data_IF_656847252783
#
_entry.id   IF_656847252783
#
_cell.length_a   1.000
_cell.length_b   1.000
_cell.length_c   1.000
_cell.angle_alpha   90.00
_cell.angle_beta   90.00
_cell.angle_gamma   90.00
#
_symmetry.space_group_name_H-M   'P 1'
#
loop_
_entity.id
_entity.type
_entity.pdbx_description
1 polymer ?
#
# COMPACT_ATOMS: atom_id res chain seq x y z
N UNK A 1 -34.16 -5.39 -24.30
CA UNK A 1 -32.51 -4.87 -23.73
C UNK A 1 -32.42 -4.00 -22.66
N UNK A 2 -32.79 -4.41 -21.46
CA UNK A 2 -32.38 -3.69 -20.95
C UNK A 2 -30.84 -3.17 -19.88
N UNK A 3 -30.98 -1.53 -19.75
CA UNK A 3 -29.44 -1.02 -19.89
C UNK A 3 -29.41 -1.49 -18.28
N UNK A 4 -28.27 -2.14 -18.05
CA UNK A 4 -27.70 -2.07 -16.42
C UNK A 4 -27.18 -0.72 -16.13
N UNK A 5 -27.87 -0.40 -15.43
CA UNK A 5 -27.33 0.74 -14.18
C UNK A 5 -25.94 0.77 -14.57
N UNK A 6 -24.93 1.63 -14.62
CA UNK A 6 -23.35 2.15 -14.09
C UNK A 6 -23.80 2.37 -12.76
N UNK A 7 -23.61 1.59 -12.09
CA UNK A 7 -23.31 1.71 -10.59
C UNK A 7 -21.98 1.90 -10.61
N UNK A 8 -20.98 3.14 -10.57
CA UNK A 8 -19.71 3.08 -10.73
C UNK A 8 -19.50 3.25 -8.98
N UNK A 9 -18.25 2.26 -8.94
CA UNK A 9 -18.18 1.63 -7.48
C UNK A 9 -17.56 2.90 -7.02
N UNK A 10 -18.26 3.62 -6.06
CA UNK A 10 -18.36 4.76 -5.25
C UNK A 10 -16.95 5.11 -4.36
N UNK A 11 -15.73 4.53 -4.11
CA UNK A 11 -14.63 4.28 -3.62
C UNK A 11 -13.79 4.77 -3.86
N UNK A 12 -14.02 6.43 -2.91
CA UNK A 12 -12.88 7.09 -3.70
C UNK A 12 -11.34 6.56 -3.02
N UNK A 13 -10.38 6.35 -4.12
CA UNK A 13 -9.13 6.30 -3.41
C UNK A 13 -8.45 7.44 -2.36
N UNK A 14 -7.93 7.10 -1.12
CA UNK A 14 -7.33 8.26 -0.55
C UNK A 14 -5.91 7.69 -1.20
N UNK A 15 -5.99 9.03 -1.38
CA UNK A 15 -3.88 9.20 -2.29
C UNK A 15 -2.75 10.33 -1.04
N UNK A 16 -2.27 9.74 -1.21
CA UNK A 16 -0.98 10.17 -0.02
C UNK A 16 0.33 10.39 -0.72
N UNK A 17 1.24 11.51 -0.84
CA UNK A 17 2.34 11.56 -0.92
C UNK A 17 3.86 12.57 -0.02
N UNK A 18 4.49 11.76 0.03
CA UNK A 18 5.52 12.62 1.02
C UNK A 18 7.16 12.40 0.72
N UNK A 19 7.75 12.94 0.98
CA UNK A 19 9.46 12.19 0.39
C UNK A 19 10.16 11.35 1.25
N UNK A 20 10.51 10.79 0.69
CA UNK A 20 11.14 9.29 1.05
C UNK A 20 12.41 9.38 1.43
N UNK A 21 12.17 8.82 3.45
CA UNK A 21 13.21 9.05 4.46
C UNK A 21 14.51 8.84 3.54
N UNK A 22 15.58 9.94 3.51
CA UNK A 22 17.07 9.64 3.28
C UNK A 22 17.23 9.53 1.92
N UNK A 23 16.01 9.23 0.67
CA UNK A 23 16.47 9.35 -0.41
C UNK A 23 16.33 10.94 -1.36
N UNK A 24 17.28 11.38 -1.24
CA UNK A 24 16.86 13.04 -1.47
C UNK A 24 16.25 12.43 -2.97
N UNK A 25 15.43 13.38 -3.11
CA UNK A 25 14.59 13.93 -4.72
C UNK A 25 14.06 12.80 -5.06
N UNK A 26 13.15 12.05 -4.14
CA UNK A 26 12.43 10.64 -4.15
C UNK A 26 11.12 11.24 -3.41
N UNK A 27 10.17 11.29 -4.25
CA UNK A 27 8.77 11.01 -3.68
C UNK A 27 8.03 9.85 -3.44
N UNK A 28 7.22 9.23 -2.50
CA UNK A 28 6.54 8.06 -1.90
C UNK A 28 5.21 8.43 -2.27
N UNK A 29 4.39 7.89 -3.77
CA UNK A 29 2.97 7.93 -3.83
C UNK A 29 2.53 6.83 -3.07
N UNK A 30 1.13 6.69 -2.63
CA UNK A 30 0.33 5.84 -1.93
C UNK A 30 -1.20 6.07 -2.38
N UNK A 31 -1.81 4.95 -2.68
CA UNK A 31 -3.28 5.32 -3.52
C UNK A 31 -3.43 4.01 -2.41
N UNK A 32 -4.49 4.31 -1.17
CA UNK A 32 -5.13 3.58 -0.35
C UNK A 32 -6.60 3.56 -0.95
N UNK A 33 -7.27 1.99 -0.62
CA UNK A 33 -8.17 1.88 -0.65
C UNK A 33 -8.98 1.15 0.56
N UNK A 34 -9.89 1.36 1.42
CA UNK A 34 -10.43 0.51 2.66
C UNK A 34 -11.64 0.36 2.37
N UNK A 35 -11.75 -1.31 2.40
CA UNK A 35 -13.23 -1.93 2.35
C UNK A 35 -13.35 -2.45 3.84
N UNK A 36 -14.53 -2.92 4.09
CA UNK A 36 -15.38 -3.49 5.29
C UNK A 36 -14.66 -4.37 6.17
N UNK A 37 -13.72 -5.49 5.44
CA UNK A 37 -12.86 -6.72 5.61
C UNK A 37 -11.49 -6.47 5.04
N UNK A 38 -11.49 -5.81 4.12
CA UNK A 38 -10.07 -5.72 3.58
C UNK A 38 -9.43 -4.41 2.90
N UNK A 39 -8.28 -4.88 2.85
CA UNK A 39 -7.71 -2.82 2.38
C UNK A 39 -6.83 -2.96 1.34
N UNK A 40 -6.85 -2.34 -0.08
CA UNK A 40 -5.73 -2.41 -0.88
C UNK A 40 -4.85 -0.95 -0.66
N UNK A 41 -3.83 -1.06 -1.57
CA UNK A 41 -2.32 -0.56 -1.10
C UNK A 41 -1.70 -0.60 -2.34
N UNK A 42 -1.22 0.79 -2.61
CA UNK A 42 -0.84 0.32 -4.24
C UNK A 42 0.51 1.89 -3.96
N UNK A 43 1.83 1.48 -3.95
CA UNK A 43 3.09 1.93 -3.92
C UNK A 43 3.72 2.21 -4.90
N UNK A 44 4.34 3.40 -4.86
CA UNK A 44 5.16 4.00 -6.31
C UNK A 44 5.43 4.97 -5.72
N UNK A 45 7.17 5.11 -6.29
CA UNK A 45 7.87 6.30 -6.24
C UNK A 45 8.27 7.32 -7.65
N UNK A 46 8.08 8.51 -7.37
CA UNK A 46 9.03 9.16 -8.50
C UNK A 46 10.25 9.69 -8.04
N UNK A 47 10.94 9.97 -9.12
CA UNK A 47 12.19 10.25 -9.06
C UNK A 47 12.57 11.68 -9.41
N UNK A 48 13.22 12.68 -9.28
CA UNK A 48 13.71 14.03 -9.97
C UNK A 48 14.48 13.63 -11.02
N UNK A 49 14.41 13.79 -12.65
CA UNK A 49 14.83 13.00 -13.82
C UNK A 49 13.80 12.14 -14.37
N UNK A 50 13.21 11.76 -13.88
CA UNK A 50 11.90 10.55 -14.35
C UNK A 50 11.27 11.41 -16.04
N UNK A 51 11.64 11.51 -16.98
CA UNK A 51 10.73 11.40 -17.90
C UNK A 51 9.34 12.33 -17.80
N UNK A 52 8.32 12.99 -17.39
CA UNK A 52 7.38 13.04 -17.35
C UNK A 52 6.01 12.76 -18.16
N UNK A 53 6.84 12.22 -19.18
CA UNK A 53 6.01 11.57 -20.55
C UNK A 53 6.31 9.58 -20.96
N UNK A 54 7.10 9.48 -20.06
CA UNK A 54 7.41 7.89 -19.78
C UNK A 54 6.50 7.07 -19.55
N UNK A 55 5.56 6.48 -20.55
CA UNK A 55 4.55 5.03 -19.85
C UNK A 55 4.42 4.98 -18.56
N UNK A 56 2.80 4.84 -18.29
CA UNK A 56 2.42 4.43 -16.94
C UNK A 56 3.34 3.45 -16.16
N UNK A 57 4.14 4.00 -15.16
CA UNK A 57 4.98 2.83 -14.14
C UNK A 57 4.03 1.64 -14.07
N UNK A 58 4.89 -0.03 -14.79
CA UNK A 58 4.34 -0.99 -14.66
C UNK A 58 3.82 -1.26 -13.62
N UNK A 59 3.02 -2.22 -13.24
CA UNK A 59 2.67 -2.73 -12.06
C UNK A 59 3.90 -3.61 -11.40
N UNK A 60 4.79 -3.59 -10.03
CA UNK A 60 5.93 -3.96 -10.35
C UNK A 60 5.01 -5.29 -9.23
N UNK A 61 5.41 -5.58 -8.05
CA UNK A 61 4.98 -7.24 -7.29
C UNK A 61 3.56 -6.65 -6.83
N UNK A 62 2.49 -7.36 -6.85
CA UNK A 62 1.41 -7.84 -5.85
C UNK A 62 1.63 -8.66 -5.28
N UNK A 63 1.19 -8.28 -3.46
CA UNK A 63 0.99 -9.35 -2.64
C UNK A 63 0.10 -9.25 -1.61
N UNK A 64 -0.52 -10.22 -1.47
CA UNK A 64 -2.06 -10.28 -0.72
C UNK A 64 -1.43 -11.01 0.79
N UNK A 65 -1.71 -10.38 1.62
CA UNK A 65 -1.45 -11.08 3.30
C UNK A 65 -2.79 -11.04 4.15
N UNK A 66 -2.85 -12.09 4.93
CA UNK A 66 -3.69 -11.57 5.86
C UNK A 66 -3.10 -12.39 7.33
N UNK A 67 -3.71 -11.90 8.43
CA UNK A 67 -3.42 -12.45 9.96
C UNK A 67 -4.07 -13.92 9.86
N UNK A 68 -2.91 -14.40 10.49
CA UNK A 68 -3.82 -15.85 11.41
C UNK A 68 -4.39 -15.34 12.44
N UNK A 69 -5.56 -16.55 12.15
CA UNK A 69 -6.51 -16.07 13.27
C UNK A 69 -6.18 -17.28 14.79
N UNK A 70 -5.13 -18.31 14.93
CA UNK A 70 -4.95 -18.61 15.81
C UNK A 70 -3.12 -18.01 16.30
N UNK A 71 -2.55 -17.49 15.42
CA UNK A 71 -1.43 -16.93 16.05
C UNK A 71 -1.50 -15.51 15.41
N UNK A 72 -1.92 -14.05 16.23
CA UNK A 72 -2.15 -13.06 15.77
C UNK A 72 -0.78 -12.07 15.31
N UNK A 73 0.68 -12.43 15.90
CA UNK A 73 1.89 -12.56 15.43
C UNK A 73 1.94 -13.05 14.11
N UNK A 74 1.55 -13.86 13.85
CA UNK A 74 1.77 -14.76 12.78
C UNK A 74 0.80 -14.27 11.20
N UNK A 75 1.56 -14.28 10.52
CA UNK A 75 0.81 -13.36 8.71
C UNK A 75 0.94 -14.57 7.82
N UNK A 76 0.32 -15.02 6.80
CA UNK A 76 -0.04 -15.55 5.93
C UNK A 76 0.37 -14.47 4.56
N UNK A 77 1.43 -14.62 3.84
CA UNK A 77 0.91 -13.81 2.76
C UNK A 77 1.43 -14.85 1.62
N UNK A 78 0.68 -14.52 -0.05
CA UNK A 78 0.31 -15.07 -1.03
C UNK A 78 0.96 -14.06 -2.13
N UNK A 79 1.54 -14.60 -3.00
CA UNK A 79 2.75 -13.55 -4.17
C UNK A 79 1.85 -13.43 -5.60
N UNK A 80 0.86 -12.61 -5.89
CA UNK A 80 0.46 -12.92 -7.03
C UNK A 80 0.98 -12.67 -7.53
N UNK A 81 1.53 -11.04 -8.30
CA UNK A 81 2.47 -11.23 -9.24
C UNK A 81 4.22 -10.92 -8.83
N UNK A 82 5.01 -11.15 -9.21
CA UNK A 82 6.49 -11.25 -8.63
C UNK A 82 7.36 -10.62 -9.71
N UNK A 83 7.73 -9.08 -8.87
CA UNK A 83 8.63 -8.52 -9.87
C UNK A 83 10.35 -8.54 -9.21
N UNK A 84 11.25 -8.63 -9.19
CA UNK A 84 12.79 -9.15 -8.35
C UNK A 84 13.00 -7.94 -7.59
N UNK A 85 12.46 -6.75 -8.53
CA UNK A 85 13.16 -5.57 -7.71
C UNK A 85 12.18 -4.73 -6.49
N UNK A 86 10.85 -5.37 -6.35
CA UNK A 86 10.09 -5.26 -5.61
C UNK A 86 9.36 -5.74 -4.67
N UNK A 87 9.26 -7.79 -4.61
CA UNK A 87 8.69 -8.35 -4.23
C UNK A 87 9.02 -8.48 -2.38
N UNK A 88 9.79 -8.21 -1.69
CA UNK A 88 10.59 -8.17 -0.54
C UNK A 88 9.95 -6.72 0.33
N UNK A 89 9.82 -5.97 -0.56
CA UNK A 89 9.30 -4.55 -0.48
C UNK A 89 7.64 -4.66 0.18
N UNK A 90 6.97 -5.33 -1.16
CA UNK A 90 5.75 -5.65 -1.15
C UNK A 90 5.79 -6.78 0.31
N UNK A 91 6.35 -7.64 0.35
CA UNK A 91 5.82 -8.54 1.39
C UNK A 91 5.90 -8.25 2.74
N UNK A 92 6.78 -7.82 2.81
CA UNK A 92 7.00 -6.88 4.07
C UNK A 92 5.89 -5.93 4.55
N UNK A 93 5.58 -5.57 3.62
CA UNK A 93 4.55 -4.24 3.90
C UNK A 93 3.16 -4.95 3.60
N UNK A 94 3.40 -6.08 2.95
CA UNK A 94 1.87 -6.57 3.16
C UNK A 94 1.70 -7.41 4.91
N UNK A 95 2.56 -7.94 4.94
CA UNK A 95 2.38 -8.70 6.21
C UNK A 95 2.63 -7.81 7.67
N UNK A 96 3.14 -6.23 7.48
CA UNK A 96 3.11 -5.81 8.24
C UNK A 96 1.64 -4.81 9.02
N UNK A 97 1.02 -4.78 7.54
CA UNK A 97 -0.31 -3.94 7.48
C UNK A 97 -1.38 -5.04 8.16
N UNK A 98 -0.99 -6.12 7.74
CA UNK A 98 -2.31 -7.52 7.88
C UNK A 98 -2.06 -7.72 9.68
N UNK A 99 -1.06 -7.85 10.10
CA UNK A 99 -0.83 -7.61 11.45
C UNK A 99 -1.11 -6.41 12.23
N UNK A 100 -1.08 -4.98 11.69
CA UNK A 100 -1.51 -4.35 12.91
C UNK A 100 -3.38 -4.05 12.65
N UNK A 101 -3.61 -3.90 11.63
CA UNK A 101 -4.73 -3.62 11.06
C UNK A 101 -6.08 -5.04 11.27
N UNK A 102 -5.39 -6.11 12.06
CA UNK A 102 -6.06 -7.23 11.86
C UNK A 102 -6.81 -7.57 10.64
N UNK A 103 -6.65 -7.05 9.77
CA UNK A 103 -7.23 -7.54 8.17
C UNK A 103 -6.41 -8.08 7.08
N UNK A 104 -7.17 -8.29 6.34
CA UNK A 104 -6.57 -8.65 4.82
C UNK A 104 -6.12 -7.32 4.36
N UNK A 105 -5.18 -7.64 3.19
CA UNK A 105 -4.26 -6.68 3.12
C UNK A 105 -3.66 -7.11 1.50
N UNK A 106 -4.17 -6.03 0.25
CA UNK A 106 -3.31 -6.33 -0.92
C UNK A 106 -2.21 -4.93 -1.27
N UNK A 107 -0.83 -5.21 -1.47
CA UNK A 107 -0.36 -4.22 -1.36
C UNK A 107 0.51 -4.59 -2.58
N UNK A 108 0.44 -3.83 -3.99
CA UNK A 108 0.82 -3.50 -5.18
C UNK A 108 2.02 -2.19 -4.80
N UNK A 109 3.45 -2.86 -5.62
CA UNK A 109 4.73 -2.56 -5.39
C UNK A 109 5.21 -1.79 -6.50
N UNK A 110 5.60 -0.72 -6.95
CA UNK A 110 6.49 -0.44 -8.10
C UNK A 110 7.15 0.36 -7.96
N UNK A 111 7.78 0.71 -6.78
CA UNK A 111 8.47 1.58 -5.57
C UNK A 111 10.11 1.34 -6.24
N UNK A 112 10.81 2.37 -6.96
CA UNK A 112 12.29 1.92 -7.11
C UNK A 112 13.29 2.62 -6.21
N UNK A 113 14.14 1.81 -5.90
CA UNK A 113 14.95 2.49 -4.28
C UNK A 113 16.60 1.97 -5.06
N UNK A 114 16.51 1.95 -6.12
CA UNK A 114 18.02 1.75 -6.61
C UNK A 114 19.05 2.75 -6.37
N UNK A 115 20.09 2.43 -5.60
CA UNK A 115 21.37 3.84 -5.36
C UNK A 115 20.96 3.43 -3.35
N UNK A 116 20.10 3.05 -2.88
CA UNK A 116 19.30 3.03 -1.43
C UNK A 116 20.33 1.81 -0.45
N UNK A 117 20.63 2.19 0.87
CA UNK A 117 21.31 0.95 1.93
C UNK A 117 19.75 0.37 2.34
N UNK A 118 20.46 -0.94 2.76
CA UNK A 118 19.13 -1.34 3.45
C UNK A 118 18.59 -0.73 4.72
N UNK A 119 19.31 0.00 5.36
CA UNK A 119 18.92 0.31 6.18
C UNK A 119 18.03 1.67 6.13
N UNK A 120 17.89 2.37 5.27
CA UNK A 120 17.08 3.43 4.61
C UNK A 120 15.77 2.45 4.15
N UNK A 121 15.98 2.13 3.48
CA UNK A 121 14.90 0.95 2.90
C UNK A 121 13.75 0.59 4.04
N UNK A 122 14.03 -0.07 5.34
CA UNK A 122 13.53 -0.15 7.05
C UNK A 122 12.89 0.68 6.77
N UNK A 123 13.91 2.14 7.45
CA UNK A 123 13.17 3.67 8.05
C UNK A 123 12.42 3.73 6.79
N UNK A 124 12.30 4.02 5.80
CA UNK A 124 11.08 4.08 4.67
C UNK A 124 9.75 3.34 4.72
N UNK A 125 10.05 1.72 4.97
CA UNK A 125 9.52 1.28 5.09
C UNK A 125 7.93 1.35 6.84
N UNK A 126 8.79 1.46 7.62
CA UNK A 126 8.13 1.77 8.43
C UNK A 126 7.44 3.35 8.87
N UNK A 127 8.13 3.96 7.69
CA UNK A 127 7.30 5.75 8.01
C UNK A 127 6.03 5.28 7.10
N UNK A 128 6.05 4.52 5.94
CA UNK A 128 5.01 3.80 5.04
C UNK A 128 3.48 3.04 5.83
N UNK A 129 3.98 2.29 6.26
CA UNK A 129 3.34 1.38 7.13
C UNK A 129 2.49 2.15 8.42
N UNK A 130 3.34 2.93 8.90
CA UNK A 130 2.84 3.80 10.49
C UNK A 130 1.35 5.33 9.48
N UNK A 131 2.15 5.77 8.45
CA UNK A 131 1.39 6.52 8.09
C UNK A 131 0.09 5.80 6.92
N UNK A 132 -0.14 4.74 7.01
CA UNK A 132 -1.50 3.81 6.63
C UNK A 132 -2.01 3.84 7.68
N UNK A 133 -1.64 3.21 9.10
CA UNK A 133 -2.17 3.00 9.95
C UNK A 133 -2.89 4.19 10.29
N UNK A 134 -2.25 5.27 10.46
CA UNK A 134 -2.38 6.24 11.30
C UNK A 134 -4.05 6.63 10.18
N UNK A 135 -4.19 6.88 8.92
CA UNK A 135 -5.00 6.93 7.97
C UNK A 135 -6.42 5.92 7.85
N UNK A 136 -6.08 4.87 8.61
CA UNK A 136 -6.92 3.38 8.87
C UNK A 136 -7.96 4.14 9.72
N UNK A 137 -6.65 3.87 10.81
CA UNK A 137 -7.57 4.46 12.21
C UNK A 137 -8.47 5.96 12.28
N UNK A 138 -7.91 6.64 11.20
CA UNK A 138 -8.60 8.04 11.55
C UNK A 138 -9.78 7.88 9.84
N UNK A 139 -9.85 6.69 9.64
CA UNK A 139 -11.43 6.16 8.95
C UNK A 139 -12.04 5.36 9.59
N UNK A 140 -11.73 4.34 10.84
CA UNK A 140 -12.42 3.78 11.40
C UNK A 140 -12.91 4.25 12.39
N UNK A 141 -12.45 5.45 12.89
CA UNK A 141 -13.25 6.20 13.90
C UNK A 141 -14.07 7.22 13.37
N UNK A 142 -13.77 7.75 11.97
CA UNK A 142 -15.24 8.60 11.27
C UNK A 142 -16.46 7.63 11.19
N UNK A 143 -16.37 6.43 10.72
CA UNK A 143 -17.56 5.57 10.56
C UNK A 143 -18.40 5.17 12.30
N UNK A 144 -17.22 5.28 12.84
CA UNK A 144 -17.89 4.72 14.51
C UNK A 144 -18.43 6.11 15.02
N UNK A 145 -18.31 7.42 14.40
CA UNK A 145 -19.03 8.54 15.08
C UNK A 145 -20.19 9.31 13.60
N UNK A 146 -20.52 8.34 12.75
CA UNK A 146 -21.44 8.47 11.92
C UNK A 146 -22.62 8.06 12.35
N UNK A 147 -22.76 6.79 13.09
CA UNK A 147 -23.68 5.93 13.48
C UNK A 147 -24.68 6.05 14.52
N UNK A 148 -24.31 7.49 15.53
CA UNK A 148 -25.13 8.16 16.40
C UNK A 148 -25.98 8.72 16.11
#
# INVERSE_FOLDING_TARGET
MTQGSSNSPSISPIEISFPFPKALYTTLHLHLTFLDTTAMVFLTTTAMGESHGAATRPMGSFVYAMPDRSDHKATMSTSLYISPGTIDYARRTAQALARRMHMMVYVGCSVELAGQVAEEEIEGLVKVVDAIVAKWEAVKGRQRNGQA
#
